data_IF_558472178239
#
_entry.id   IF_558472178239
#
_cell.length_a   1.000
_cell.length_b   1.000
_cell.length_c   1.000
_cell.angle_alpha   90.00
_cell.angle_beta   90.00
_cell.angle_gamma   90.00
#
_symmetry.space_group_name_H-M   'P 1'
#
loop_
_entity.id
_entity.type
_entity.pdbx_description
1 polymer ?
#
# COMPACT_ATOMS: atom_id res chain seq x y z
N UNK A 1 11.94 10.39 8.53
CA UNK A 1 11.16 8.79 9.51
C UNK A 1 10.40 8.25 8.84
N UNK A 2 9.42 8.77 8.19
CA UNK A 2 8.34 8.08 7.20
C UNK A 2 8.83 7.07 5.63
N UNK A 3 9.96 7.42 5.12
CA UNK A 3 10.24 7.02 3.86
C UNK A 3 11.68 6.13 3.79
N UNK A 4 11.84 5.86 5.11
CA UNK A 4 12.55 4.66 5.60
C UNK A 4 12.28 3.49 5.70
N UNK A 5 11.05 3.40 5.93
CA UNK A 5 10.31 2.25 6.18
C UNK A 5 9.07 1.63 4.73
N UNK A 6 8.94 0.57 4.51
CA UNK A 6 8.80 0.17 3.05
C UNK A 6 7.22 0.23 3.58
N UNK A 7 5.94 1.17 2.89
CA UNK A 7 4.85 0.98 2.77
C UNK A 7 4.09 -0.14 2.06
N UNK A 8 3.74 -0.98 2.42
CA UNK A 8 3.03 -2.34 2.26
C UNK A 8 1.70 -2.22 1.74
N UNK A 9 1.38 -1.54 2.52
CA UNK A 9 -0.12 -0.80 1.77
C UNK A 9 -1.03 0.62 2.58
N UNK A 10 -1.91 0.82 1.71
CA UNK A 10 -2.44 2.24 1.99
C UNK A 10 -3.82 1.48 2.55
N UNK A 11 -4.79 2.48 3.86
CA UNK A 11 -5.86 2.16 4.60
C UNK A 11 -6.78 3.16 4.46
N UNK A 12 -8.30 3.70 3.86
CA UNK A 12 -8.80 5.04 3.30
C UNK A 12 -10.01 4.35 4.29
N UNK A 13 -10.19 5.43 5.54
CA UNK A 13 -11.53 4.85 6.11
C UNK A 13 -12.92 6.13 5.39
N UNK A 14 -13.89 5.65 5.11
CA UNK A 14 -14.77 6.65 4.78
C UNK A 14 -15.91 6.75 5.08
N UNK A 15 -16.64 7.87 6.01
CA UNK A 15 -18.60 8.11 6.18
C UNK A 15 -19.48 7.95 5.49
N UNK A 16 -20.38 7.36 6.19
CA UNK A 16 -21.32 6.68 5.81
C UNK A 16 -22.15 7.70 4.55
N UNK A 17 -22.60 7.65 3.52
CA UNK A 17 -23.31 8.29 2.72
C UNK A 17 -22.53 8.58 1.10
N UNK A 18 -21.08 8.63 1.01
CA UNK A 18 -21.00 8.77 -0.35
C UNK A 18 -21.22 7.86 -1.39
N UNK A 19 -21.31 7.84 -2.90
CA UNK A 19 -21.73 7.63 -4.03
C UNK A 19 -20.03 6.37 -3.84
N UNK A 20 -20.22 5.51 -4.26
CA UNK A 20 -18.88 4.51 -3.81
C UNK A 20 -18.96 3.98 -4.90
N UNK A 21 -19.33 4.10 -6.47
CA UNK A 21 -19.05 3.57 -7.69
C UNK A 21 -18.10 4.69 -8.63
N UNK A 22 -17.32 6.15 -7.38
CA UNK A 22 -16.39 6.66 -8.23
C UNK A 22 -15.27 6.28 -8.10
N UNK A 23 -14.63 5.78 -8.49
CA UNK A 23 -12.94 5.84 -8.19
C UNK A 23 -12.35 6.23 -7.60
N UNK A 24 -11.49 6.04 -6.15
CA UNK A 24 -11.53 6.92 -4.76
C UNK A 24 -10.34 7.76 -5.20
N UNK A 25 -10.73 8.62 -5.48
CA UNK A 25 -9.67 9.65 -6.10
C UNK A 25 -8.22 10.10 -4.68
N UNK A 26 -8.47 9.96 -3.82
CA UNK A 26 -7.75 9.80 -2.79
C UNK A 26 -6.84 8.83 -2.52
N UNK A 27 -7.02 7.66 -3.04
CA UNK A 27 -5.91 6.57 -2.93
C UNK A 27 -5.16 6.27 -4.27
N UNK A 28 -6.53 7.09 -5.58
CA UNK A 28 -5.32 7.38 -6.37
C UNK A 28 -3.96 8.47 -6.15
N UNK A 29 -4.04 9.29 -5.79
CA UNK A 29 -3.39 10.28 -5.18
C UNK A 29 -2.03 9.81 -4.34
N UNK A 30 -2.80 8.87 -3.73
CA UNK A 30 -1.61 8.56 -2.24
C UNK A 30 -0.47 7.49 -3.61
N UNK A 31 -1.45 6.49 -3.78
CA UNK A 31 -0.88 5.76 -4.75
C UNK A 31 0.23 6.48 -6.09
N UNK A 32 -0.42 7.44 -6.54
CA UNK A 32 0.26 8.08 -7.47
C UNK A 32 1.92 8.61 -6.97
N UNK A 33 1.55 9.07 -5.71
CA UNK A 33 3.09 9.58 -5.03
C UNK A 33 3.87 8.68 -4.63
N UNK A 34 3.15 7.32 -3.90
CA UNK A 34 4.11 6.31 -3.31
C UNK A 34 5.08 5.77 -4.98
N UNK A 35 3.69 5.32 -6.57
CA UNK A 35 4.62 5.04 -7.15
C UNK A 35 5.73 6.08 -7.80
N UNK A 36 5.43 7.16 -7.73
CA UNK A 36 6.64 8.60 -7.87
C UNK A 36 7.95 8.21 -7.05
N UNK A 37 7.98 8.11 -5.94
CA UNK A 37 8.84 7.90 -5.03
C UNK A 37 9.46 6.68 -5.13
N UNK A 38 8.53 5.82 -5.81
CA UNK A 38 9.58 3.72 -5.89
C UNK A 38 10.33 4.30 -7.34
N UNK A 39 9.73 4.71 -8.30
CA UNK A 39 10.27 5.11 -9.38
C UNK A 39 11.36 5.75 -9.70
N UNK A 40 11.31 6.98 -8.50
CA UNK A 40 12.82 8.14 -8.38
C UNK A 40 13.92 7.58 -7.83
N UNK A 41 13.54 6.68 -6.72
CA UNK A 41 14.50 5.93 -6.21
C UNK A 41 15.14 4.23 -7.09
N UNK A 42 14.34 3.67 -7.69
CA UNK A 42 14.63 2.26 -8.48
C UNK A 42 14.64 2.64 -9.74
N UNK A 43 13.92 3.38 -10.42
CA UNK A 43 13.79 3.51 -11.70
C UNK A 43 12.76 2.47 -12.58
N UNK A 44 12.83 3.40 -13.70
CA UNK A 44 11.63 2.28 -14.35
C UNK A 44 11.71 1.05 -14.63
N UNK A 45 12.91 0.32 -14.80
CA UNK A 45 12.70 -0.49 -15.14
C UNK A 45 12.78 -1.71 -13.99
N UNK A 46 13.25 -1.14 -12.87
CA UNK A 46 12.76 -2.13 -11.46
C UNK A 46 10.73 -1.84 -10.92
N UNK A 47 10.51 -0.61 -11.77
CA UNK A 47 8.95 -0.84 -11.53
C UNK A 47 8.34 -1.32 -12.45
N UNK A 48 8.44 -1.33 -13.53
CA UNK A 48 8.10 -2.50 -14.56
C UNK A 48 8.31 -4.06 -13.99
N UNK A 49 8.71 -4.29 -12.97
CA UNK A 49 8.32 -5.74 -12.05
C UNK A 49 7.92 -5.93 -11.05
N UNK A 50 7.05 -4.51 -10.69
CA UNK A 50 6.27 -4.71 -9.99
C UNK A 50 4.71 -4.59 -10.26
N UNK A 51 3.93 -5.79 -10.04
CA UNK A 51 2.58 -5.29 -10.72
C UNK A 51 1.91 -4.32 -10.56
N UNK A 52 1.59 -4.15 -9.27
CA UNK A 52 0.42 -3.63 -8.90
C UNK A 52 1.12 -2.51 -7.14
N UNK A 53 0.16 -1.81 -6.76
CA UNK A 53 -0.23 -1.29 -5.22
C UNK A 53 -1.05 -1.74 -4.97
N UNK A 54 -1.42 -2.54 -3.89
CA UNK A 54 -2.63 -2.54 -2.94
C UNK A 54 -3.33 -1.69 -2.10
N UNK A 55 -4.45 -1.36 -2.26
CA UNK A 55 -4.99 -0.34 -1.11
C UNK A 55 -6.49 -0.94 -0.49
N UNK A 56 -6.70 -0.38 0.48
CA UNK A 56 -7.98 -1.07 1.57
C UNK A 56 -8.63 0.22 1.16
N UNK A 57 -10.17 -0.07 1.02
CA UNK A 57 -11.00 1.03 1.48
C UNK A 57 -11.92 0.49 2.32
N UNK A 58 -12.44 1.42 3.24
CA UNK A 58 -13.55 1.03 4.31
C UNK A 58 -14.98 2.22 3.93
N UNK A 59 -15.83 1.89 4.13
CA UNK A 59 -17.04 2.58 4.04
C UNK A 59 -17.75 2.11 4.66
N UNK A 60 -17.95 2.80 5.57
CA UNK A 60 -19.80 2.21 6.88
C UNK A 60 -18.92 0.81 7.23
N UNK A 61 -19.51 -0.35 7.25
CA UNK A 61 -18.84 -1.95 7.34
C UNK A 61 -17.94 -2.63 6.21
N UNK A 62 -18.43 -2.14 5.30
CA UNK A 62 -18.02 -2.60 3.72
C UNK A 62 -16.37 -2.54 3.88
N UNK A 63 -15.74 -3.65 3.51
CA UNK A 63 -14.10 -3.67 3.17
C UNK A 63 -14.13 -4.01 1.61
N UNK A 64 -13.55 -3.01 1.12
CA UNK A 64 -12.79 -2.99 -0.26
C UNK A 64 -11.49 -2.88 -0.75
N UNK A 65 -10.97 -3.54 -1.98
CA UNK A 65 -9.68 -3.81 -1.96
C UNK A 65 -9.50 -2.78 -3.56
N UNK A 66 -8.71 -1.84 -3.34
CA UNK A 66 -8.30 -1.10 -4.04
C UNK A 66 -6.80 -1.51 -5.22
N UNK A 67 -6.70 -1.19 -6.23
CA UNK A 67 -5.50 -2.04 -7.04
C UNK A 67 -5.22 -0.68 -8.01
N UNK A 68 -3.72 -0.22 -7.77
CA UNK A 68 -3.44 0.76 -8.67
C UNK A 68 -2.32 0.11 -9.14
N UNK A 69 -1.74 0.50 -10.84
CA UNK A 69 -0.98 0.06 -11.68
C UNK A 69 -0.69 1.19 -12.40
N UNK A 70 1.02 1.25 -12.77
CA UNK A 70 1.62 2.47 -12.94
C UNK A 70 1.91 1.85 -14.76
N UNK A 71 1.57 2.52 -15.57
CA UNK A 71 1.94 2.56 -17.02
C UNK A 71 2.18 3.49 -17.48
N UNK A 72 3.62 3.79 -18.24
CA UNK A 72 3.40 4.81 -19.09
C UNK A 72 3.64 6.24 -18.48
N UNK A 73 3.73 6.51 -16.98
CA UNK A 73 3.41 7.74 -16.47
C UNK A 73 2.26 7.88 -15.81
N UNK A 74 1.09 7.59 -16.14
CA UNK A 74 -0.18 7.16 -15.94
C UNK A 74 -0.70 6.14 -14.71
N UNK A 75 -1.13 6.27 -13.61
CA UNK A 75 -1.31 5.84 -12.22
C UNK A 75 -2.77 5.29 -12.62
N UNK A 76 -3.14 4.24 -13.09
CA UNK A 76 -4.70 3.90 -13.53
C UNK A 76 -4.87 2.90 -11.62
N UNK A 77 -6.57 3.60 -11.63
CA UNK A 77 -7.22 2.92 -10.19
C UNK A 77 -7.90 1.85 -10.79
N UNK A 78 -8.11 0.40 -10.41
CA UNK A 78 -8.65 -0.22 -10.90
C UNK A 78 -9.97 -0.11 -9.78
N UNK A 79 -11.08 -1.07 -10.31
CA UNK A 79 -11.99 -0.75 -9.53
C UNK A 79 -12.02 -1.59 -7.69
N UNK A 80 -12.93 -1.10 -7.04
CA UNK A 80 -13.09 -1.24 -5.83
C UNK A 80 -13.40 -2.39 -5.94
N UNK A 81 -12.99 -3.72 -5.24
CA UNK A 81 -14.00 -4.81 -5.23
C UNK A 81 -13.95 -5.35 -3.63
N UNK A 82 -15.10 -5.50 -3.44
CA UNK A 82 -15.42 -6.06 -1.23
C UNK A 82 -15.40 -7.43 -1.64
N UNK A 83 -14.32 -7.52 -0.62
CA UNK A 83 -13.80 -8.54 0.03
C UNK A 83 -14.16 -9.40 1.47
N UNK A 84 -15.29 -8.27 2.06
CA UNK A 84 -15.96 -8.11 2.93
C UNK A 84 -16.74 -7.39 3.99
N UNK A 85 -17.29 -7.94 5.09
CA UNK A 85 -17.75 -6.54 5.62
C UNK A 85 -17.66 -7.10 7.42
N UNK A 86 -18.26 -5.85 8.17
CA UNK A 86 -17.75 -5.83 9.95
C UNK A 86 -19.53 -5.76 10.16
N UNK A 87 -20.43 -6.03 9.08
CA UNK A 87 -21.18 -6.32 10.15
C UNK A 87 -21.96 -7.80 9.85
N UNK A 88 -21.77 -8.28 9.79
CA UNK A 88 -21.54 -10.28 9.69
C UNK A 88 -20.34 -10.55 10.65
N UNK A 89 -20.58 -12.08 10.95
CA UNK A 89 -19.64 -12.92 11.26
C UNK A 89 -18.67 -13.39 10.30
N UNK A 90 -19.80 -13.38 9.84
CA UNK A 90 -18.64 -14.27 8.10
C UNK A 90 -18.33 -13.08 7.58
N UNK A 91 -18.93 -11.79 7.10
CA UNK A 91 -17.54 -11.02 6.79
C UNK A 91 -16.60 -10.64 7.66
N UNK A 92 -16.80 -10.61 8.74
CA UNK A 92 -15.47 -10.38 9.88
C UNK A 92 -14.29 -11.26 9.25
N UNK A 93 -14.92 -12.55 9.56
CA UNK A 93 -13.68 -13.92 8.81
C UNK A 93 -13.16 -13.73 7.61
N UNK A 94 -14.01 -13.06 6.52
CA UNK A 94 -13.49 -12.50 5.09
C UNK A 94 -12.88 -11.50 5.41
N UNK A 95 -13.10 -10.99 6.07
CA UNK A 95 -12.16 -9.51 6.13
C UNK A 95 -10.40 -9.77 6.43
N UNK A 96 -10.68 -11.03 7.71
CA UNK A 96 -9.41 -11.49 8.50
C UNK A 96 -8.47 -12.09 7.47
N UNK A 97 -9.37 -12.97 6.59
CA UNK A 97 -8.93 -13.33 5.41
C UNK A 97 -8.12 -12.90 4.17
N UNK A 98 -9.05 -11.92 3.61
CA UNK A 98 -8.14 -10.54 2.79
C UNK A 98 -7.07 -10.07 3.37
N UNK A 99 -7.10 -9.01 4.76
CA UNK A 99 -5.73 -8.73 5.18
C UNK A 99 -5.01 -9.71 5.52
N UNK A 100 -4.96 -11.17 5.93
CA UNK A 100 -4.05 -12.44 5.89
C UNK A 100 -3.37 -12.60 4.61
N UNK A 101 -3.98 -12.72 3.34
CA UNK A 101 -3.77 -12.38 2.09
C UNK A 101 -2.62 -11.07 1.37
N UNK A 102 -3.15 -10.00 1.68
CA UNK A 102 -2.60 -8.68 1.85
C UNK A 102 -1.14 -9.12 2.33
N UNK A 103 -1.04 -9.26 3.51
CA UNK A 103 0.36 -9.65 4.32
C UNK A 103 0.91 -10.64 3.70
N UNK A 104 0.51 -11.66 3.25
CA UNK A 104 1.05 -12.38 2.43
C UNK A 104 1.98 -11.90 1.34
N UNK A 105 1.41 -11.54 0.43
CA UNK A 105 1.85 -10.60 -0.71
C UNK A 105 2.44 -9.54 -0.23
N UNK A 106 2.77 -8.96 0.91
CA UNK A 106 3.46 -8.41 0.79
C UNK A 106 4.65 -8.69 1.80
N UNK A 107 4.84 -9.84 2.06
CA UNK A 107 6.06 -10.38 2.60
C UNK A 107 6.46 -11.44 1.47
N UNK A 108 6.26 -11.79 0.66
CA UNK A 108 6.37 -12.53 -0.59
C UNK A 108 7.10 -11.73 -1.92
N UNK A 109 5.81 -10.80 -2.26
CA UNK A 109 6.14 -10.15 -3.19
C UNK A 109 6.67 -9.04 -3.28
N UNK A 110 6.53 -7.68 -2.32
CA UNK A 110 6.53 -6.55 -2.22
C UNK A 110 7.90 -6.60 -1.67
N UNK A 111 8.03 -6.86 -0.40
CA UNK A 111 9.43 -7.00 0.55
C UNK A 111 10.53 -7.41 -0.45
N UNK A 112 10.48 -8.95 -1.19
CA UNK A 112 11.82 -9.23 -2.07
C UNK A 112 12.18 -8.28 -2.80
N UNK A 113 11.03 -7.15 -3.57
CA UNK A 113 11.23 -6.54 -4.45
C UNK A 113 11.95 -5.39 -3.89
N UNK A 114 11.74 -4.76 -2.99
CA UNK A 114 12.39 -3.65 -2.04
C UNK A 114 13.73 -3.99 -1.74
N UNK A 115 14.09 -5.06 -1.34
CA UNK A 115 15.43 -5.35 -0.97
C UNK A 115 16.50 -5.42 -2.03
N UNK A 116 15.73 -5.94 -2.88
CA UNK A 116 16.68 -5.91 -4.51
C UNK A 116 16.69 -5.10 -5.16
N UNK A 117 16.35 -3.95 -4.75
CA UNK A 117 15.98 -2.36 -5.85
C UNK A 117 15.73 -1.17 -4.97
N UNK A 118 16.14 -1.43 -4.10
CA UNK A 118 16.05 -0.43 -2.70
C UNK A 118 16.94 -1.14 -1.38
N UNK A 119 18.17 -1.72 -1.51
CA UNK A 119 18.64 -1.83 -0.50
C UNK A 119 19.04 -0.82 0.53
N UNK A 120 19.42 0.32 0.38
CA UNK A 120 19.64 1.17 1.49
C UNK A 120 18.75 1.83 2.16
N UNK A 121 17.71 1.75 1.77
CA UNK A 121 16.07 2.06 2.83
C UNK A 121 16.07 1.58 4.39
N UNK A 122 16.60 0.14 4.58
CA UNK A 122 16.88 -0.39 5.74
C UNK A 122 18.04 -0.08 6.35
N UNK A 123 18.80 0.10 5.49
CA UNK A 123 19.82 0.40 6.39
C UNK A 123 19.93 2.24 6.96
N UNK A 124 19.39 2.88 6.65
CA UNK A 124 18.64 4.33 6.88
C UNK A 124 17.77 4.30 7.92
N UNK A 125 16.86 3.15 7.82
CA UNK A 125 16.06 3.19 8.89
C UNK A 125 17.20 3.00 10.25
N UNK A 126 18.15 2.12 10.02
CA UNK A 126 18.81 1.42 11.38
C UNK A 126 19.50 2.47 12.13
N UNK A 127 20.55 3.41 10.77
CA UNK A 127 20.99 4.26 11.33
C UNK A 127 20.76 5.88 12.43
N UNK A 128 19.64 6.19 11.95
CA UNK A 128 18.64 6.88 12.30
C UNK A 128 18.35 6.95 13.84
N UNK A 129 18.04 5.46 14.42
CA UNK A 129 17.69 5.18 15.60
C UNK A 129 18.95 5.39 16.51
N UNK A 130 20.34 4.84 16.09
CA UNK A 130 21.51 4.90 16.81
C UNK A 130 21.97 6.31 17.42
N UNK A 131 21.34 7.32 16.84
CA UNK A 131 22.27 8.62 17.47
C UNK A 131 22.44 9.10 18.23
N UNK A 132 21.24 9.10 19.19
CA UNK A 132 20.86 9.75 20.47
C UNK A 132 21.14 9.26 21.84
N UNK A 133 22.73 8.68 22.14
CA UNK A 133 23.54 8.15 23.36
C UNK A 133 24.81 8.22 23.36
N UNK A 134 25.17 9.96 22.98
CA UNK A 134 26.43 10.17 23.77
C UNK A 134 26.40 11.84 23.83
N UNK A 135 26.85 12.79 24.67
CA UNK A 135 27.58 13.34 25.25
C UNK A 135 27.79 13.74 26.59
N UNK A 136 28.55 13.99 27.10
CA UNK A 136 28.68 14.07 28.52
C UNK A 136 28.67 14.54 29.28
#
# INVERSE_FOLDING_TARGET
MLQQYPLAFSIETKRYGGNAAKGEPQMGIWHAAQWEFLITRAGADAMAKLDFLPGIVIQGHIWSLVITTRNQGTTSVLCSVEFGNTSSVVGVFQVMAGLRRLRKWSLEVLWPWYKTYLPGLCADARAGLGGEAHEP
#
